data_IF_500428179794
#
_entry.id   IF_500428179794
#
_cell.length_a   1.000
_cell.length_b   1.000
_cell.length_c   1.000
_cell.angle_alpha   90.00
_cell.angle_beta   90.00
_cell.angle_gamma   90.00
#
_symmetry.space_group_name_H-M   'P 1'
#
loop_
_entity.id
_entity.type
_entity.pdbx_description
1 polymer ?
#
# COMPACT_ATOMS: atom_id res chain seq x y z
N UNK A 1 14.97 15.17 -9.78
CA UNK A 1 15.22 15.02 -8.74
C UNK A 1 13.76 14.40 -8.16
N UNK A 2 14.47 13.47 -7.53
CA UNK A 2 13.17 12.66 -6.77
C UNK A 2 14.27 11.45 -6.01
N UNK A 3 14.75 11.46 -4.91
CA UNK A 3 15.16 10.46 -3.90
C UNK A 3 14.30 9.73 -3.59
N UNK A 4 14.16 8.61 -4.13
CA UNK A 4 13.37 7.59 -3.58
C UNK A 4 14.21 7.00 -2.79
N UNK A 5 14.02 7.11 -1.65
CA UNK A 5 14.26 6.41 -0.87
C UNK A 5 13.70 4.92 -0.98
N UNK A 6 14.88 3.60 -0.99
CA UNK A 6 14.57 2.14 -1.21
C UNK A 6 13.08 2.04 -0.53
N UNK A 7 12.08 2.26 -0.98
CA UNK A 7 10.97 1.61 -0.46
C UNK A 7 10.47 0.40 -0.98
N UNK A 8 10.26 -0.63 -0.82
CA UNK A 8 10.12 -1.52 -1.14
C UNK A 8 8.49 -1.54 -1.06
N UNK A 9 7.61 -1.58 -2.26
CA UNK A 9 6.16 -2.03 -2.29
C UNK A 9 5.62 -3.60 -2.60
N UNK A 10 4.72 -3.65 -1.83
CA UNK A 10 3.51 -4.63 -1.49
C UNK A 10 2.68 -4.03 -1.69
N UNK A 11 1.65 -5.35 -2.63
CA UNK A 11 0.24 -5.24 -2.80
C UNK A 11 -0.57 -6.40 -2.80
N UNK A 12 -1.42 -6.04 -1.86
CA UNK A 12 -2.78 -7.30 -2.21
C UNK A 12 -4.00 -6.44 -2.10
N UNK A 13 -5.13 -7.45 -1.75
CA UNK A 13 -6.44 -6.97 -2.09
C UNK A 13 -6.88 -5.78 -0.74
N UNK A 14 -7.60 -4.92 -1.10
CA UNK A 14 -7.80 -4.15 -0.27
C UNK A 14 -9.44 -3.79 0.32
N UNK A 15 -9.76 -4.57 1.25
CA UNK A 15 -11.06 -4.56 1.87
C UNK A 15 -11.53 -2.85 2.54
N UNK A 16 -10.45 -2.45 3.14
CA UNK A 16 -10.56 -0.93 3.81
C UNK A 16 -9.06 -0.37 3.72
N UNK A 17 -9.17 1.42 4.03
CA UNK A 17 -7.99 1.89 3.78
C UNK A 17 -7.96 1.57 5.14
N UNK A 18 -8.05 1.59 6.62
CA UNK A 18 -7.87 1.06 7.95
C UNK A 18 -7.09 0.11 8.19
N UNK A 19 -7.49 -0.91 7.28
CA UNK A 19 -6.69 -2.13 7.62
C UNK A 19 -5.83 -2.31 7.11
N UNK A 20 -5.82 -1.75 5.56
CA UNK A 20 -4.88 -1.43 4.83
C UNK A 20 -3.44 -1.27 5.45
N UNK A 21 -3.49 0.05 6.39
CA UNK A 21 -2.81 0.79 6.65
C UNK A 21 -2.06 0.01 7.74
N UNK A 22 -2.80 -0.22 8.65
CA UNK A 22 -3.01 -1.11 9.78
C UNK A 22 -1.69 -2.31 9.49
N UNK A 23 -2.33 -3.55 8.63
CA UNK A 23 -1.81 -4.79 8.27
C UNK A 23 -0.03 -4.21 7.21
N UNK A 24 -0.12 -3.18 6.66
CA UNK A 24 1.33 -2.93 6.44
C UNK A 24 2.10 -2.07 7.36
N UNK A 25 1.59 -1.31 7.75
CA UNK A 25 2.30 -0.87 9.32
C UNK A 25 2.87 -2.17 10.48
N UNK A 26 1.79 -3.03 10.82
CA UNK A 26 1.85 -4.52 11.55
C UNK A 26 3.28 -5.09 10.88
N UNK A 27 3.08 -5.34 9.84
CA UNK A 27 3.98 -6.26 8.89
C UNK A 27 5.43 -5.88 8.25
N UNK A 28 5.44 -4.68 8.48
CA UNK A 28 6.40 -4.24 7.79
C UNK A 28 7.25 -3.04 8.42
N UNK A 29 6.45 -2.40 9.37
CA UNK A 29 6.40 -0.99 9.74
C UNK A 29 6.19 0.57 8.66
N UNK A 30 5.30 -0.08 7.56
CA UNK A 30 5.14 0.62 6.79
C UNK A 30 4.05 1.55 6.63
N UNK A 31 3.50 1.93 5.90
CA UNK A 31 2.75 2.92 5.24
C UNK A 31 1.75 2.37 4.21
N UNK A 32 0.77 1.86 4.66
CA UNK A 32 -0.46 1.45 3.46
C UNK A 32 -1.40 2.35 3.25
N UNK A 33 -1.64 2.36 2.04
CA UNK A 33 -2.94 2.68 1.21
C UNK A 33 -3.90 2.16 0.54
N UNK A 34 -5.07 2.35 0.43
CA UNK A 34 -5.55 1.58 -0.72
C UNK A 34 -5.60 2.46 -1.82
N UNK A 35 -5.38 1.88 -2.98
CA UNK A 35 -5.36 2.54 -4.09
C UNK A 35 -6.82 3.00 -4.61
N UNK A 36 -6.64 4.41 -5.00
CA UNK A 36 -8.38 4.85 -5.33
C UNK A 36 -8.41 4.76 -7.00
N UNK A 37 -7.36 4.18 -7.84
CA UNK A 37 -7.92 4.87 -8.92
C UNK A 37 -8.67 3.92 -9.57
N UNK A 38 -9.69 4.22 -9.89
CA UNK A 38 -10.79 3.57 -10.24
C UNK A 38 -10.84 3.64 -11.76
N UNK A 39 -9.80 2.15 -11.68
CA UNK A 39 -10.12 1.41 -13.06
C UNK A 39 -11.23 0.52 -12.86
N UNK A 40 -12.19 0.77 -14.43
CA UNK A 40 -13.32 -0.53 -14.07
C UNK A 40 -13.21 -1.46 -14.06
N UNK A 41 -12.89 -2.46 -13.23
CA UNK A 41 -13.01 -3.92 -13.53
C UNK A 41 -11.58 -4.32 -12.60
N UNK A 42 -10.61 -3.48 -11.78
CA UNK A 42 -9.38 -3.69 -10.81
C UNK A 42 -9.92 -3.56 -9.85
N UNK A 43 -9.96 -4.41 -8.78
CA UNK A 43 -10.60 -4.60 -7.46
C UNK A 43 -9.46 -3.62 -6.58
N UNK A 44 -9.84 -2.93 -5.68
CA UNK A 44 -8.85 -1.69 -4.92
C UNK A 44 -7.96 -3.03 -4.56
N UNK A 45 -6.60 -2.39 -4.55
CA UNK A 45 -5.50 -2.96 -4.37
C UNK A 45 -4.98 -2.28 -2.86
N UNK A 46 -4.48 -2.70 -2.06
CA UNK A 46 -3.63 -1.99 -0.94
C UNK A 46 -2.32 -2.05 -0.89
N UNK A 47 -1.74 -0.66 -1.07
CA UNK A 47 -0.30 -0.03 -1.73
C UNK A 47 0.60 -0.15 -0.23
N UNK A 48 1.67 -1.01 0.24
CA UNK A 48 2.01 -1.06 1.25
C UNK A 48 3.40 -0.40 1.15
N UNK A 49 3.77 0.85 1.65
CA UNK A 49 5.25 0.97 0.88
C UNK A 49 6.03 0.90 2.34
N UNK A 50 7.12 0.31 2.60
CA UNK A 50 8.23 0.48 3.98
C UNK A 50 9.20 0.41 3.42
N UNK A 51 10.35 0.68 4.10
CA UNK A 51 11.58 0.53 4.07
C UNK A 51 12.22 -0.87 3.90
N UNK A 52 13.23 -1.39 2.97
CA UNK A 52 14.04 -2.28 2.91
C UNK A 52 15.06 -1.81 3.44
#
# INVERSE_FOLDING_TARGET
>A
MVAEAKNCLMTWDCTTVERCWDDCKSRYGGKGLCDLIPTPFVPKQCLCSYKC
#
